data_IF_572863411468
#
_entry.id   IF_572863411468
#
_cell.length_a   1.000
_cell.length_b   1.000
_cell.length_c   1.000
_cell.angle_alpha   90.00
_cell.angle_beta   90.00
_cell.angle_gamma   90.00
#
_symmetry.space_group_name_H-M   'P 1'
#
loop_
_entity.id
_entity.type
_entity.pdbx_description
1 polymer ?
#
# COMPACT_ATOMS: atom_id res chain seq x y z
N UNK A 1 -8.58 -9.41 -3.05
CA UNK A 1 -7.38 -8.93 -4.05
C UNK A 1 -6.47 -7.39 -3.97
N UNK A 2 -5.21 -7.81 -3.96
CA UNK A 2 -4.62 -6.42 -4.07
C UNK A 2 -5.18 -5.62 -5.40
N UNK A 3 -4.90 -4.36 -4.79
CA UNK A 3 -5.23 -3.49 -6.36
C UNK A 3 -3.94 -3.34 -6.98
N UNK A 4 -2.77 -3.47 -6.60
CA UNK A 4 -1.38 -3.25 -7.13
C UNK A 4 -1.17 -3.58 -7.88
N UNK A 5 -0.99 -3.74 -9.37
CA UNK A 5 -0.83 -4.37 -10.72
C UNK A 5 0.09 -5.75 -10.87
N UNK A 6 1.00 -5.91 -9.81
CA UNK A 6 2.01 -6.78 -9.84
C UNK A 6 1.66 -7.28 -8.26
N UNK A 7 0.61 -7.61 -7.67
CA UNK A 7 0.36 -8.28 -6.60
C UNK A 7 -0.96 -9.08 -6.66
N UNK A 8 -0.31 -10.59 -5.81
CA UNK A 8 -0.81 -11.43 -6.03
C UNK A 8 -1.84 -11.59 -4.57
N UNK A 9 -1.20 -11.26 -4.17
CA UNK A 9 -1.73 -10.77 -2.35
C UNK A 9 -3.71 -11.17 -2.29
N UNK A 10 -4.17 -11.68 -1.57
CA UNK A 10 -5.75 -11.85 -1.52
C UNK A 10 -5.94 -11.84 0.25
N UNK A 11 -6.66 -11.42 0.15
CA UNK A 11 -7.22 -11.43 2.19
C UNK A 11 -7.73 -12.87 2.78
N UNK A 12 -8.67 -13.36 1.60
CA UNK A 12 -8.44 -15.51 1.98
C UNK A 12 -7.42 -15.93 2.19
N UNK A 13 -6.45 -15.96 1.40
CA UNK A 13 -5.01 -16.75 1.46
C UNK A 13 -4.01 -16.28 2.34
N UNK A 14 -3.86 -14.57 2.28
CA UNK A 14 -2.74 -13.80 2.93
C UNK A 14 -3.20 -13.53 4.14
N UNK A 15 -3.69 -13.92 5.50
CA UNK A 15 -4.92 -13.16 6.53
C UNK A 15 -3.47 -12.75 7.89
N UNK A 16 -2.43 -12.82 6.87
CA UNK A 16 -1.17 -11.99 7.95
C UNK A 16 -0.79 -10.57 7.98
N UNK A 17 -1.70 -10.33 6.00
CA UNK A 17 -1.40 -9.17 5.64
C UNK A 17 -2.62 -8.26 6.09
N UNK A 18 -2.31 -7.08 6.61
CA UNK A 18 -3.29 -6.33 6.28
C UNK A 18 -3.60 -5.65 4.96
N UNK A 19 -5.34 -5.27 4.82
CA UNK A 19 -5.49 -4.74 3.20
C UNK A 19 -6.67 -3.20 3.53
N UNK A 20 -5.96 -2.49 3.19
CA UNK A 20 -6.71 -0.95 3.28
C UNK A 20 -7.58 -0.43 1.98
N UNK A 21 -8.22 -0.21 2.83
CA UNK A 21 -9.34 0.41 2.08
C UNK A 21 -8.44 2.24 0.93
N UNK A 22 -9.14 2.07 -0.27
CA UNK A 22 -9.08 3.79 -0.59
C UNK A 22 -9.09 4.81 0.00
N UNK A 23 -8.65 5.70 0.35
CA UNK A 23 -8.80 6.97 1.35
C UNK A 23 -10.23 7.31 1.06
N UNK A 24 -11.49 8.42 1.85
CA UNK A 24 -12.47 8.63 1.30
C UNK A 24 -12.13 10.00 0.63
N UNK A 25 -10.96 10.68 1.12
CA UNK A 25 -10.29 11.50 0.72
C UNK A 25 -10.17 11.66 -1.14
N UNK A 26 -10.47 12.83 -1.88
CA UNK A 26 -10.80 12.68 -3.14
C UNK A 26 -9.21 12.45 -3.45
N UNK A 27 -8.58 13.75 -3.36
CA UNK A 27 -7.32 13.93 -3.79
C UNK A 27 -5.93 12.87 -3.40
N UNK A 28 -6.20 12.63 -1.81
CA UNK A 28 -5.60 10.72 -1.84
C UNK A 28 -6.34 9.48 -2.21
N UNK A 29 -7.19 9.91 -2.58
CA UNK A 29 -7.97 8.23 -3.96
C UNK A 29 -7.16 8.41 -4.92
N UNK A 30 -7.01 9.81 -5.40
CA UNK A 30 -5.91 9.57 -7.16
C UNK A 30 -4.61 9.64 -7.08
N UNK A 31 -4.27 9.99 -5.75
CA UNK A 31 -2.65 9.05 -5.58
C UNK A 31 -2.34 7.77 -5.57
N UNK A 32 -3.68 6.90 -4.65
CA UNK A 32 -3.41 5.47 -4.32
C UNK A 32 -4.32 4.68 -5.80
N UNK A 33 -4.86 6.09 -7.14
CA UNK A 33 -5.01 5.04 -8.15
C UNK A 33 -3.90 5.34 -9.07
N UNK A 34 -3.27 6.69 -9.09
CA UNK A 34 -1.83 6.66 -9.68
C UNK A 34 -0.67 5.35 -9.19
N UNK A 35 -0.76 5.30 -8.16
CA UNK A 35 0.52 4.41 -7.71
C UNK A 35 0.15 2.68 -7.63
N UNK A 36 -1.56 2.85 -8.06
CA UNK A 36 -1.94 1.50 -8.74
C UNK A 36 -1.39 1.07 -10.24
N UNK A 37 -1.18 2.20 -11.05
CA UNK A 37 -1.92 2.22 -12.77
C UNK A 37 -3.12 1.94 -12.87
N UNK A 38 -3.79 2.56 -12.08
CA UNK A 38 -5.23 2.53 -12.37
C UNK A 38 -5.69 3.63 -13.04
N UNK A 39 -5.72 3.32 -14.38
CA UNK A 39 -6.18 4.55 -15.50
C UNK A 39 -7.40 4.90 -15.50
N UNK A 40 -8.27 4.13 -15.12
CA UNK A 40 -9.65 4.27 -15.41
C UNK A 40 -10.73 5.52 -14.21
N UNK A 41 -11.72 5.80 -14.53
CA UNK A 41 -12.33 7.14 -13.89
C UNK A 41 -13.30 6.01 -12.89
N UNK A 42 -12.55 5.03 -11.92
CA UNK A 42 -13.73 4.42 -11.42
C UNK A 42 -14.43 5.38 -9.76
N UNK A 43 -15.76 5.47 -9.47
CA UNK A 43 -16.27 6.22 -8.62
C UNK A 43 -15.76 5.63 -7.17
N UNK A 44 -15.53 7.05 -6.55
CA UNK A 44 -14.77 7.12 -5.26
C UNK A 44 -15.90 5.75 -4.07
N UNK A 45 -16.83 5.78 -4.66
CA UNK A 45 -17.56 5.01 -3.60
C UNK A 45 -17.37 3.36 -4.10
N UNK A 46 -17.49 3.17 -5.45
CA UNK A 46 -16.80 1.94 -5.52
C UNK A 46 -15.35 1.72 -5.00
N UNK A 47 -14.11 2.40 -5.61
CA UNK A 47 -13.19 2.39 -4.70
C UNK A 47 -12.70 2.18 -3.59
N UNK A 48 -13.71 2.45 -2.80
CA UNK A 48 -14.13 2.87 -1.27
C UNK A 48 -13.90 1.29 -1.10
N UNK A 49 -15.36 1.00 -1.54
CA UNK A 49 -16.04 -0.55 -1.58
C UNK A 49 -15.12 -2.20 -1.89
N UNK A 50 -14.57 -1.90 -3.04
CA UNK A 50 -14.23 -2.82 -3.61
C UNK A 50 -13.04 -3.14 -3.70
N UNK A 51 -11.70 -2.28 -3.37
CA UNK A 51 -10.55 -1.98 -4.00
C UNK A 51 -9.48 -1.84 -2.79
N UNK A 52 -8.62 -2.82 -2.48
CA UNK A 52 -7.76 -2.44 -1.69
C UNK A 52 -6.17 -2.89 -1.52
N UNK A 53 -5.52 -2.31 -1.10
CA UNK A 53 -3.91 -2.55 -1.23
C UNK A 53 -3.54 -2.91 0.23
N UNK A 54 -2.62 -4.13 -0.10
CA UNK A 54 -1.95 -5.27 1.14
C UNK A 54 -1.10 -4.47 1.45
N UNK A 55 -0.42 -4.55 3.13
CA UNK A 55 0.40 -3.94 3.68
C UNK A 55 2.10 -3.57 2.97
N UNK A 56 1.92 -4.81 2.47
CA UNK A 56 3.61 -4.63 1.94
C UNK A 56 3.59 -3.48 0.68
N UNK A 57 2.83 -3.03 0.34
CA UNK A 57 2.99 -1.60 -0.21
C UNK A 57 3.08 -0.14 -0.02
N UNK A 58 3.22 -0.17 1.94
CA UNK A 58 3.63 0.70 2.39
C UNK A 58 4.37 0.24 3.54
N UNK A 59 5.70 1.94 3.21
CA UNK A 59 7.25 2.03 3.84
C UNK A 59 6.80 2.06 5.44
N UNK A 60 7.28 0.80 6.20
CA UNK A 60 7.33 1.07 7.79
C UNK A 60 7.05 2.18 8.26
N UNK A 61 7.90 3.56 8.11
CA UNK A 61 7.12 4.96 8.50
C UNK A 61 5.74 5.11 8.21
N UNK A 62 4.90 4.50 7.57
CA UNK A 62 3.17 5.30 6.90
C UNK A 62 2.36 4.36 7.94
N UNK A 63 3.28 3.51 8.99
CA UNK A 63 2.66 3.13 9.51
C UNK A 63 2.21 3.54 11.10
N UNK A 64 1.25 3.97 11.58
CA UNK A 64 0.59 4.29 13.00
C UNK A 64 1.52 3.36 14.50
N UNK A 65 1.66 2.44 13.76
CA UNK A 65 1.84 0.80 14.62
C UNK A 65 2.64 -0.01 14.00
N UNK A 66 3.32 -1.21 14.82
CA UNK A 66 4.11 -1.84 14.48
C UNK A 66 3.42 -3.05 13.72
N UNK A 67 2.04 -3.11 14.57
CA UNK A 67 1.15 -3.99 14.25
C UNK A 67 0.32 -4.02 12.39
N UNK A 68 1.19 -3.26 11.54
CA UNK A 68 1.06 -2.53 10.19
C UNK A 68 -0.54 -2.78 9.76
N UNK A 69 -1.44 -2.18 10.71
CA UNK A 69 -3.15 -2.21 10.54
C UNK A 69 -3.56 -0.82 10.77
N UNK A 70 -2.71 -0.23 10.65
CA UNK A 70 -3.29 1.19 10.46
C UNK A 70 -2.50 2.00 9.76
N UNK A 71 -2.66 2.99 8.78
CA UNK A 71 -1.86 3.77 7.87
C UNK A 71 -2.27 5.49 8.63
N UNK A 72 -1.12 5.93 8.15
CA UNK A 72 -0.99 7.74 8.71
C UNK A 72 -1.78 8.11 7.50
N UNK A 73 -2.30 9.59 7.61
CA UNK A 73 -3.03 10.16 6.64
C UNK A 73 -1.92 10.80 5.23
N UNK A 74 -0.78 10.68 5.50
CA UNK A 74 0.42 11.13 4.39
C UNK A 74 0.57 9.24 3.19
N UNK A 75 0.02 8.78 3.50
CA UNK A 75 0.29 7.03 3.18
C UNK A 75 0.19 7.04 1.86
N UNK A 76 0.71 6.81 0.95
CA UNK A 76 0.42 6.15 -0.31
C UNK A 76 1.42 4.96 -0.45
N UNK A 77 0.74 4.16 -0.98
CA UNK A 77 1.57 2.92 -2.00
C UNK A 77 2.33 3.38 -2.60
N UNK A 78 3.45 2.25 -2.74
CA UNK A 78 4.38 2.19 -3.58
C UNK A 78 4.24 0.81 -4.19
N UNK A 79 4.85 0.31 -5.53
CA UNK A 79 5.59 -0.85 -5.91
C UNK A 79 6.72 -0.82 -5.02
N UNK A 80 7.23 -1.19 -3.78
CA UNK A 80 8.24 -1.47 -2.86
C UNK A 80 8.95 -1.96 -4.11
N UNK A 81 9.55 -2.12 -4.36
CA UNK A 81 11.16 -2.81 -5.21
C UNK A 81 11.59 -3.06 -3.75
N UNK A 82 12.08 -4.23 -3.40
CA UNK A 82 13.00 -4.43 -2.77
C UNK A 82 13.90 -3.97 -2.77
N UNK A 83 13.83 -2.80 -1.69
CA UNK A 83 15.50 -2.34 -1.66
C UNK A 83 15.79 -3.18 -0.65
N UNK A 84 16.69 -4.53 -1.16
CA UNK A 84 17.41 -5.12 -0.05
C UNK A 84 18.08 -4.17 0.87
N UNK A 85 17.81 -4.28 2.02
CA UNK A 85 19.35 -3.36 2.87
C UNK A 85 20.12 -4.48 2.69
N UNK A 86 20.72 -4.95 2.04
CA UNK A 86 22.57 -5.06 1.65
C UNK A 86 22.84 -3.70 1.54
N UNK A 87 23.07 -3.06 2.65
CA UNK A 87 24.14 -2.09 2.96
C UNK A 87 25.13 -3.03 4.27
N UNK A 88 25.59 -3.94 3.39
CA UNK A 88 27.16 -3.71 3.47
C UNK A 88 28.23 -2.88 3.64
N UNK A 89 29.14 -2.87 4.34
CA UNK A 89 30.15 -1.96 4.35
C UNK A 89 29.81 -0.48 5.49
N UNK A 90 30.20 -0.33 6.57
CA UNK A 90 31.44 -0.73 7.70
C UNK A 90 31.78 -0.13 8.62
N UNK A 91 32.24 -0.74 9.36
CA UNK A 91 33.08 -0.40 11.14
C UNK A 91 33.85 0.13 10.18
N UNK A 92 34.00 1.62 10.61
CA UNK A 92 35.48 2.59 10.79
C UNK A 92 34.88 3.97 10.96
N UNK A 93 35.50 4.60 11.73
CA UNK A 93 36.29 4.82 12.73
C UNK A 93 36.14 4.56 14.43
#
# INVERSE_FOLDING_TARGET
>A
MCAMRDCNNNSGADRHLSFFRFPSDLERAKLWLQACDIKENIPQKRLYNNYRVCSKHFAPHMFLNDLKNRLQIHAVPSSVLNITNDVTTDQSE
#
